data_IF_542263108055
#
_entry.id   IF_542263108055
#
_cell.length_a   1.000
_cell.length_b   1.000
_cell.length_c   1.000
_cell.angle_alpha   90.00
_cell.angle_beta   90.00
_cell.angle_gamma   90.00
#
_symmetry.space_group_name_H-M   'P 1'
#
loop_
_entity.id
_entity.type
_entity.pdbx_description
1 polymer ?
#
# COMPACT_ATOMS: atom_id res chain seq x y z
N UNK A 1 -19.27 9.82 15.20
CA UNK A 1 -18.68 9.08 14.70
C UNK A 1 -18.39 8.00 14.04
N UNK A 2 -18.83 8.11 12.63
CA UNK A 2 -19.19 6.43 11.66
C UNK A 2 -17.78 6.00 11.69
N UNK A 3 -17.62 5.09 12.39
CA UNK A 3 -16.47 3.93 12.05
C UNK A 3 -16.33 3.55 10.73
N UNK A 4 -16.89 3.41 10.02
CA UNK A 4 -16.54 3.29 8.24
C UNK A 4 -15.43 4.34 7.75
N UNK A 5 -16.19 5.43 8.53
CA UNK A 5 -15.69 7.29 7.74
C UNK A 5 -14.35 7.38 8.26
N UNK A 6 -14.29 7.19 9.44
CA UNK A 6 -12.99 6.63 10.87
C UNK A 6 -11.52 6.14 10.19
N UNK A 7 -11.72 4.71 9.38
CA UNK A 7 -10.73 4.05 8.90
C UNK A 7 -9.82 4.94 7.87
N UNK A 8 -10.57 5.23 6.72
CA UNK A 8 -9.75 5.76 5.61
C UNK A 8 -8.99 7.08 5.87
N UNK A 9 -9.70 7.55 6.49
CA UNK A 9 -9.18 8.91 7.29
C UNK A 9 -7.81 8.99 8.19
N UNK A 10 -7.98 7.98 8.51
CA UNK A 10 -6.33 7.63 9.38
C UNK A 10 -5.28 7.23 8.78
N UNK A 11 -5.38 6.60 7.54
CA UNK A 11 -4.55 6.49 6.64
C UNK A 11 -3.92 7.62 5.82
N UNK A 12 -2.51 7.68 6.12
CA UNK A 12 -1.94 8.93 5.05
C UNK A 12 -2.06 8.45 3.53
N UNK A 13 -2.06 9.23 2.42
CA UNK A 13 -1.99 8.85 1.22
C UNK A 13 -1.00 8.64 1.06
N UNK A 14 -0.61 7.71 -0.33
CA UNK A 14 0.62 7.34 -1.16
C UNK A 14 1.38 8.95 -1.30
N UNK A 15 2.47 9.03 -1.64
CA UNK A 15 3.53 9.82 -1.87
C UNK A 15 3.65 9.54 -3.62
N UNK A 16 3.61 10.39 -4.80
CA UNK A 16 3.89 10.26 -5.92
C UNK A 16 4.78 9.43 -6.68
N UNK A 17 6.09 9.21 -5.92
CA UNK A 17 7.16 8.46 -6.11
C UNK A 17 7.24 7.12 -5.53
N UNK A 18 6.44 7.25 -4.70
CA UNK A 18 5.57 5.78 -4.26
C UNK A 18 4.80 5.02 -4.95
N UNK A 19 4.28 5.46 -6.21
CA UNK A 19 3.66 4.70 -7.06
C UNK A 19 4.28 3.89 -7.72
N UNK A 20 5.53 4.07 -8.62
CA UNK A 20 6.29 2.98 -9.19
C UNK A 20 6.22 1.91 -8.48
N UNK A 21 7.15 1.49 -6.87
CA UNK A 21 7.39 0.75 -6.43
C UNK A 21 5.98 0.07 -6.16
N UNK A 22 4.67 0.15 -5.65
CA UNK A 22 3.49 -0.30 -5.35
C UNK A 22 3.01 -0.94 -6.50
N UNK A 23 3.36 -0.22 -7.86
CA UNK A 23 2.51 -1.03 -9.13
C UNK A 23 3.40 -2.06 -9.76
N UNK A 24 5.26 -2.07 -9.18
CA UNK A 24 5.69 -3.43 -9.49
C UNK A 24 5.79 -4.35 -8.52
N UNK A 25 5.33 -3.97 -7.64
CA UNK A 25 4.80 -5.27 -6.42
C UNK A 25 3.61 -5.80 -6.57
N UNK A 26 2.84 -5.01 -7.50
CA UNK A 26 1.11 -5.35 -7.80
C UNK A 26 1.13 -6.08 -8.91
N UNK A 27 2.29 -5.79 -9.54
CA UNK A 27 2.41 -6.65 -10.43
C UNK A 27 2.92 -7.78 -11.14
N UNK A 28 4.10 -8.29 -9.84
CA UNK A 28 4.42 -8.98 -9.48
C UNK A 28 3.89 -10.46 -8.54
N UNK A 29 2.46 -9.60 -8.02
CA UNK A 29 1.57 -10.69 -7.43
C UNK A 29 0.48 -11.09 -8.24
N UNK A 30 -0.02 -10.13 -9.51
CA UNK A 30 -0.82 -10.96 -9.89
C UNK A 30 0.04 -11.71 -11.13
N UNK A 31 1.49 -11.58 -11.06
CA UNK A 31 1.73 -12.58 -12.55
C UNK A 31 1.79 -13.91 -11.35
N UNK A 32 2.21 -14.05 -9.84
CA UNK A 32 2.14 -14.84 -9.01
C UNK A 32 1.19 -16.04 -9.05
N UNK A 33 -0.18 -15.16 -8.96
CA UNK A 33 -1.43 -15.74 -9.25
C UNK A 33 -1.88 -15.89 -10.26
N UNK A 34 -1.04 -15.68 -11.37
CA UNK A 34 -1.65 -15.61 -13.17
C UNK A 34 -1.25 -17.55 -12.98
N UNK A 35 0.63 -17.60 -12.30
CA UNK A 35 1.02 -18.93 -12.92
C UNK A 35 0.88 -20.02 -11.65
N UNK A 36 0.00 -19.85 -10.86
CA UNK A 36 -0.70 -20.72 -9.31
C UNK A 36 0.05 -20.47 -8.14
N UNK A 37 0.99 -19.72 -8.26
CA UNK A 37 1.97 -19.60 -6.69
C UNK A 37 1.26 -18.72 -5.50
N UNK A 38 0.27 -19.24 -5.36
CA UNK A 38 -0.53 -18.47 -4.51
C UNK A 38 -0.17 -18.14 -3.08
N UNK A 39 0.36 -18.97 -2.38
CA UNK A 39 1.06 -18.60 -1.00
C UNK A 39 2.42 -17.41 -1.29
N UNK A 40 3.05 -17.32 -2.37
CA UNK A 40 3.77 -16.39 -2.94
C UNK A 40 3.03 -14.98 -3.37
N UNK A 41 2.28 -15.48 -3.81
CA UNK A 41 1.27 -14.00 -4.27
C UNK A 41 0.71 -13.35 -3.26
N UNK A 42 0.30 -14.03 -2.11
CA UNK A 42 -0.15 -13.53 -1.10
C UNK A 42 1.04 -12.60 0.01
N UNK A 43 1.93 -13.38 0.03
CA UNK A 43 3.44 -12.63 0.35
C UNK A 43 3.52 -11.35 0.01
N UNK A 44 3.28 -11.36 -1.74
CA UNK A 44 3.70 -9.48 -2.73
C UNK A 44 2.82 -8.87 -2.45
N UNK A 45 1.14 -9.41 -2.40
CA UNK A 45 -0.05 -8.64 -1.83
C UNK A 45 0.27 -7.78 -0.36
N UNK A 46 1.20 -8.40 1.03
CA UNK A 46 1.65 -7.87 1.93
C UNK A 46 2.70 -7.01 1.30
N UNK A 47 3.50 -7.23 0.41
CA UNK A 47 4.88 -6.20 0.49
C UNK A 47 4.34 -5.03 -0.58
N UNK A 48 2.81 -5.49 -1.24
CA UNK A 48 2.90 -4.10 -2.05
C UNK A 48 1.72 -2.96 -1.26
N UNK A 49 1.28 -3.84 0.02
CA UNK A 49 0.58 -2.86 1.01
C UNK A 49 1.83 -2.52 2.00
N UNK A 50 2.72 -3.39 2.18
CA UNK A 50 4.17 -2.42 2.98
C UNK A 50 4.65 -1.06 1.83
N UNK A 51 4.95 -1.50 0.55
CA UNK A 51 5.82 -0.26 -0.05
C UNK A 51 4.68 0.82 0.07
N UNK A 52 3.11 0.48 -0.25
CA UNK A 52 2.06 1.51 0.06
C UNK A 52 2.43 2.47 1.57
N UNK A 53 2.38 1.76 2.27
CA UNK A 53 2.50 2.58 3.50
C UNK A 53 3.82 3.23 3.68
N UNK A 54 4.71 2.19 3.25
CA UNK A 54 6.26 2.96 3.28
C UNK A 54 6.06 4.49 2.64
N UNK A 55 5.67 4.41 1.57
CA UNK A 55 6.01 5.44 1.01
C UNK A 55 4.65 6.79 1.45
N UNK A 56 4.12 6.72 2.30
CA UNK A 56 3.04 7.30 2.44
C UNK A 56 3.29 8.70 3.16
N UNK A 57 2.65 9.67 2.79
CA UNK A 57 3.39 11.02 3.06
C UNK A 57 1.95 11.99 4.13
N UNK A 58 2.45 11.97 4.66
CA UNK A 58 1.33 12.38 6.20
C UNK A 58 1.36 13.76 6.32
N UNK A 59 0.38 14.61 6.90
CA UNK A 59 0.58 15.72 6.66
C UNK A 59 1.36 16.36 7.61
N UNK A 60 2.45 17.09 7.29
CA UNK A 60 3.48 17.73 8.41
C UNK A 60 3.14 19.01 9.13
N UNK A 61 2.69 18.71 10.76
CA UNK A 61 2.74 19.95 11.10
C UNK A 61 4.16 20.71 12.06
N UNK A 62 3.95 21.73 12.17
CA UNK A 62 5.27 22.38 12.96
C UNK A 62 5.16 22.25 14.28
N UNK A 63 5.87 22.43 14.88
CA UNK A 63 5.50 22.88 16.48
C UNK A 63 5.59 24.55 16.44
N UNK A 64 4.60 25.04 16.98
CA UNK A 64 4.13 26.58 17.81
C UNK A 64 4.70 26.57 18.95
#
# INVERSE_FOLDING_TARGET
>A
MNIVTSIPSSLAPVHREGYPFVLVAAAVAAVLFLIGLDPLAWVAVVLTAWCAYFFRDPERVTPT
#
